data_IF_855113683198
#
_entry.id   IF_855113683198
#
_cell.length_a   1.000
_cell.length_b   1.000
_cell.length_c   1.000
_cell.angle_alpha   90.00
_cell.angle_beta   90.00
_cell.angle_gamma   90.00
#
_symmetry.space_group_name_H-M   'P 1'
#
loop_
_entity.id
_entity.type
_entity.pdbx_description
1 polymer ?
#
# COMPACT_ATOMS: atom_id res chain seq x y z
N UNK A 1 3.44 -28.07 4.78
CA UNK A 1 2.29 -26.10 4.36
C UNK A 1 2.91 -25.32 3.74
N UNK A 2 2.56 -24.92 2.34
CA UNK A 2 3.02 -24.05 1.31
C UNK A 2 2.85 -22.59 2.50
N UNK A 3 3.84 -21.71 2.64
CA UNK A 3 3.44 -20.62 3.18
C UNK A 3 2.49 -19.70 2.15
N UNK A 4 1.17 -19.12 2.53
CA UNK A 4 0.67 -18.81 2.05
C UNK A 4 1.38 -17.08 1.50
N UNK A 5 1.55 -17.18 -0.34
CA UNK A 5 1.76 -15.98 -0.67
C UNK A 5 0.90 -14.70 0.03
N UNK A 6 1.81 -13.63 0.27
CA UNK A 6 1.53 -12.54 0.51
C UNK A 6 0.90 -11.39 -0.41
N UNK A 7 -0.88 -12.28 -0.93
CA UNK A 7 -1.73 -10.79 -1.47
C UNK A 7 -1.87 -9.62 -1.18
N UNK A 8 -2.28 -8.45 -1.82
CA UNK A 8 -2.94 -7.35 -1.15
C UNK A 8 -4.08 -7.65 -1.24
N UNK A 9 -4.84 -7.41 -0.63
CA UNK A 9 -6.50 -7.55 -0.59
C UNK A 9 -6.85 -9.06 -0.53
N UNK A 10 -5.77 -9.90 -0.35
CA UNK A 10 -5.89 -11.41 -1.07
C UNK A 10 -6.55 -11.68 -2.79
N UNK A 11 -6.22 -10.73 -3.63
CA UNK A 11 -6.17 -10.84 -4.98
C UNK A 11 -4.43 -10.12 -5.92
N UNK A 12 -4.35 -8.87 -4.99
CA UNK A 12 -3.31 -8.98 -6.01
C UNK A 12 -1.86 -9.23 -5.50
N UNK A 13 -0.99 -9.89 -6.40
CA UNK A 13 0.57 -10.06 -5.94
C UNK A 13 1.49 -8.98 -5.77
N UNK A 14 2.63 -8.81 -4.87
CA UNK A 14 3.67 -7.98 -5.27
C UNK A 14 4.89 -8.43 -5.76
N UNK A 15 4.70 -9.45 -6.93
CA UNK A 15 5.76 -10.31 -7.27
C UNK A 15 6.30 -9.53 -8.56
N UNK A 16 5.43 -8.91 -9.63
CA UNK A 16 5.98 -8.56 -10.46
C UNK A 16 5.33 -6.99 -10.56
N UNK A 17 5.78 -6.15 -9.68
CA UNK A 17 5.60 -5.11 -8.58
C UNK A 17 7.38 -4.34 -9.49
N UNK A 18 7.92 -3.39 -10.30
CA UNK A 18 8.89 -2.82 -10.37
C UNK A 18 9.14 -1.32 -10.29
N UNK A 19 9.67 -0.65 -9.89
CA UNK A 19 9.77 0.67 -9.43
C UNK A 19 11.10 1.06 -10.95
N UNK A 20 10.77 2.22 -11.78
CA UNK A 20 11.18 2.52 -13.03
C UNK A 20 12.66 3.12 -12.80
N UNK A 21 12.29 3.87 -11.65
CA UNK A 21 13.46 4.96 -11.39
C UNK A 21 14.27 4.60 -10.30
N UNK A 22 15.22 4.43 -10.75
CA UNK A 22 16.39 4.04 -9.57
C UNK A 22 16.78 4.63 -8.38
N UNK A 23 16.41 6.12 -8.67
CA UNK A 23 16.44 6.84 -7.71
C UNK A 23 15.36 6.56 -6.26
N UNK A 24 14.42 6.11 -6.49
CA UNK A 24 13.04 6.30 -5.83
C UNK A 24 12.53 4.59 -5.28
N UNK A 25 13.88 4.23 -5.53
CA UNK A 25 13.53 2.43 -5.25
C UNK A 25 13.66 2.62 -3.44
N UNK A 26 14.78 2.87 -2.78
CA UNK A 26 14.71 3.22 -1.63
C UNK A 26 13.87 3.95 -0.91
N UNK A 27 12.13 4.39 -1.43
CA UNK A 27 11.82 5.42 -1.10
C UNK A 27 10.14 5.22 -1.09
N UNK A 28 10.23 3.89 -2.07
CA UNK A 28 8.97 3.32 -2.75
C UNK A 28 9.03 1.93 -1.92
N UNK A 29 8.45 1.98 -0.82
CA UNK A 29 8.30 0.40 -0.06
C UNK A 29 7.11 -0.52 -0.46
N UNK A 30 7.72 -1.34 -1.80
CA UNK A 30 7.30 -2.12 -2.51
C UNK A 30 7.60 -3.48 -2.14
N UNK A 31 8.92 -3.99 -1.52
CA UNK A 31 9.63 -5.02 -1.55
C UNK A 31 9.06 -6.03 -0.22
N UNK A 32 9.66 -6.83 -0.37
CA UNK A 32 9.12 -8.16 1.01
C UNK A 32 8.76 -7.52 2.42
N UNK A 33 9.84 -6.55 2.37
CA UNK A 33 8.93 -6.49 4.22
C UNK A 33 7.93 -4.95 4.60
N UNK A 34 7.30 -4.72 3.13
CA UNK A 34 6.27 -4.43 2.80
C UNK A 34 4.97 -4.64 2.27
N UNK A 35 5.24 -6.33 1.76
CA UNK A 35 4.16 -7.03 1.96
C UNK A 35 2.96 -6.77 2.88
N UNK A 36 1.39 -6.85 2.54
CA UNK A 36 0.47 -6.84 3.50
C UNK A 36 -0.71 -7.49 3.20
N UNK A 37 -1.37 -7.99 3.66
CA UNK A 37 -2.86 -8.51 3.08
C UNK A 37 -3.76 -7.32 3.29
N UNK A 38 -3.54 -6.27 4.31
CA UNK A 38 -4.33 -4.76 4.47
C UNK A 38 -3.21 -4.04 4.45
N UNK A 39 -3.89 -2.37 4.43
CA UNK A 39 -2.52 -1.36 4.45
C UNK A 39 -3.32 -1.27 5.92
N UNK A 40 -2.92 -1.69 6.85
CA UNK A 40 -3.28 -1.33 8.15
C UNK A 40 -2.21 -2.03 9.01
N UNK A 41 -0.61 -2.09 8.71
CA UNK A 41 0.11 -2.58 9.79
C UNK A 41 0.40 -1.86 11.34
N UNK A 42 -0.35 -0.99 11.69
CA UNK A 42 -0.05 -0.21 12.85
C UNK A 42 1.22 0.10 13.00
N UNK A 43 2.03 0.39 12.22
CA UNK A 43 3.86 0.38 12.31
C UNK A 43 3.67 1.56 13.30
N UNK A 44 5.15 1.67 13.72
CA UNK A 44 5.10 3.60 14.11
C UNK A 44 6.24 3.28 13.26
N UNK A 45 5.97 4.86 12.13
CA UNK A 45 6.82 5.17 10.99
C UNK A 45 7.53 6.47 10.86
N UNK A 46 6.62 6.92 12.08
CA UNK A 46 7.01 8.76 12.75
C UNK A 46 7.84 8.79 13.45
N UNK A 47 8.60 7.42 14.10
CA UNK A 47 9.75 7.34 15.78
C UNK A 47 10.95 8.06 15.54
N UNK A 48 11.81 7.76 14.10
CA UNK A 48 13.28 8.40 14.16
C UNK A 48 12.49 9.04 12.43
N UNK A 49 14.12 9.79 12.16
CA UNK A 49 13.75 10.35 10.64
C UNK A 49 13.87 9.23 9.34
N UNK A 50 13.31 9.27 8.15
CA UNK A 50 13.50 8.74 7.12
C UNK A 50 12.90 7.21 6.99
N UNK A 51 12.29 6.67 8.75
CA UNK A 51 11.37 5.48 9.03
C UNK A 51 10.18 5.62 8.02
N UNK A 52 9.37 6.92 7.62
CA UNK A 52 8.27 6.89 6.39
C UNK A 52 8.38 6.20 5.25
N UNK A 53 9.84 5.97 4.90
CA UNK A 53 10.25 4.97 3.56
C UNK A 53 9.82 3.70 3.43
N UNK A 54 9.70 3.13 4.82
CA UNK A 54 9.89 1.70 4.90
C UNK A 54 7.88 1.48 4.95
N UNK A 55 7.13 2.62 5.35
CA UNK A 55 5.69 2.42 5.35
C UNK A 55 5.29 2.04 3.83
N UNK A 56 3.85 1.16 4.06
CA UNK A 56 3.36 0.55 2.89
C UNK A 56 3.45 1.60 1.77
N UNK A 57 3.68 1.42 0.67
CA UNK A 57 3.20 2.71 -0.17
C UNK A 57 1.46 2.84 0.16
N UNK A 58 0.52 1.77 -0.36
CA UNK A 58 -1.09 1.69 -0.17
C UNK A 58 -1.16 2.04 1.51
N UNK A 59 -0.86 1.90 2.32
CA UNK A 59 -0.68 2.50 3.61
C UNK A 59 -0.44 4.14 3.81
N UNK A 60 0.75 4.54 3.34
CA UNK A 60 1.08 6.13 2.89
C UNK A 60 -0.15 6.52 2.25
N UNK A 61 -0.70 6.19 1.14
CA UNK A 61 -1.88 6.59 0.84
C UNK A 61 -3.33 6.66 1.12
N UNK A 62 -3.56 5.45 1.95
CA UNK A 62 -4.85 5.33 3.10
C UNK A 62 -4.48 6.37 4.13
N UNK A 63 -3.62 7.03 4.59
CA UNK A 63 -2.64 7.64 5.42
C UNK A 63 -3.09 9.45 5.03
N UNK A 64 -2.98 9.60 4.03
CA UNK A 64 -3.08 10.49 3.11
C UNK A 64 -4.53 11.12 2.75
N UNK A 65 -5.52 10.43 2.40
CA UNK A 65 -6.67 10.35 2.12
C UNK A 65 -7.61 10.80 3.61
N UNK A 66 -7.09 10.25 4.88
CA UNK A 66 -7.59 11.06 5.79
C UNK A 66 -7.96 12.23 6.58
N UNK A 67 -7.06 12.87 5.65
CA UNK A 67 -7.14 14.99 5.79
C UNK A 67 -8.39 15.05 6.27
N UNK A 68 -8.57 16.59 6.96
CA UNK A 68 -9.28 17.48 6.55
C UNK A 68 -10.22 16.89 7.80
N UNK A 69 -10.35 17.60 9.07
CA UNK A 69 -10.90 17.07 10.48
C UNK A 69 -12.38 15.91 10.42
N UNK A 70 -13.45 16.41 9.63
CA UNK A 70 -14.57 14.99 9.57
C UNK A 70 -13.66 13.83 9.01
N UNK A 71 -12.50 13.40 8.37
CA UNK A 71 -12.47 12.18 8.01
C UNK A 71 -10.76 11.72 8.53
N UNK A 72 -10.27 12.20 9.73
CA UNK A 72 -9.51 12.21 10.61
C UNK A 72 -9.68 10.78 11.30
N UNK A 73 -8.59 9.75 11.42
CA UNK A 73 -8.63 8.74 12.11
C UNK A 73 -9.62 7.69 11.32
N UNK A 74 -10.62 7.40 10.19
CA UNK A 74 -11.24 6.87 9.81
C UNK A 74 -10.52 5.74 8.72
N UNK A 75 -9.77 5.22 9.14
CA UNK A 75 -8.76 4.24 8.24
C UNK A 75 -9.22 3.79 7.16
N UNK A 76 -10.20 2.22 8.32
CA UNK A 76 -11.01 1.62 7.84
C UNK A 76 -12.30 1.78 6.84
N UNK A 77 -12.86 3.32 6.35
CA UNK A 77 -12.87 3.80 5.67
C UNK A 77 -12.51 3.99 3.99
N UNK A 78 -11.26 4.69 4.36
CA UNK A 78 -10.01 5.18 3.33
C UNK A 78 -9.79 3.90 2.85
N UNK A 79 -9.39 2.62 3.43
CA UNK A 79 -9.08 1.34 3.00
C UNK A 79 -9.96 0.21 1.95
N UNK A 80 -11.60 0.71 2.46
CA UNK A 80 -12.88 0.58 1.57
C UNK A 80 -12.84 0.86 0.04
N UNK A 81 -12.69 2.87 0.12
CA UNK A 81 -11.94 3.29 -1.31
C UNK A 81 -11.10 3.00 -1.93
N UNK A 82 -9.90 2.86 -1.41
CA UNK A 82 -8.62 2.26 -2.01
C UNK A 82 -8.94 0.79 -2.35
N UNK A 83 -9.71 -0.16 -1.90
CA UNK A 83 -9.76 -1.06 -2.56
C UNK A 83 -10.36 -1.13 -3.96
N UNK A 84 -11.88 -0.48 -3.84
CA UNK A 84 -12.60 -0.09 -4.64
C UNK A 84 -12.11 0.43 -5.72
N UNK A 85 -11.13 1.38 -5.60
CA UNK A 85 -10.31 2.30 -6.57
C UNK A 85 -9.13 1.08 -7.57
N UNK A 86 -8.81 0.05 -6.85
CA UNK A 86 -8.13 -0.54 -7.36
C UNK A 86 -8.77 -1.67 -8.35
N UNK A 87 -10.02 -2.02 -7.95
CA UNK A 87 -10.82 -2.77 -8.97
C UNK A 87 -10.91 -2.03 -10.02
N UNK A 88 -11.06 -0.62 -9.95
CA UNK A 88 -11.36 -0.03 -11.16
C UNK A 88 -10.37 0.11 -12.34
N UNK A 89 -9.37 0.66 -11.25
CA UNK A 89 -7.98 0.71 -12.04
C UNK A 89 -7.44 -0.53 -12.63
N UNK A 90 -7.98 -1.89 -11.96
CA UNK A 90 -7.56 -3.02 -12.62
C UNK A 90 -8.31 -3.26 -14.33
N UNK A 91 -10.11 -3.04 -14.10
CA UNK A 91 -10.85 -3.13 -15.23
C UNK A 91 -10.05 -1.91 -16.26
N UNK A 92 -9.78 -0.87 -15.87
CA UNK A 92 -9.45 -0.03 -16.81
C UNK A 92 -8.10 -0.25 -17.80
N UNK A 93 -7.42 -0.82 -16.84
CA UNK A 93 -5.82 -1.35 -17.45
C UNK A 93 -5.32 -2.60 -18.05
N UNK A 94 -6.02 -3.56 -17.20
CA UNK A 94 -5.44 -5.00 -17.51
C UNK A 94 -4.23 -5.12 -17.00
N UNK A 95 -4.07 -4.37 -15.72
CA UNK A 95 -2.35 -4.50 -15.20
C UNK A 95 -3.26 -4.67 -13.77
N UNK A 96 -1.83 -4.99 -13.10
CA UNK A 96 -1.91 -5.31 -11.22
C UNK A 96 -1.66 -3.73 -10.88
N UNK A 97 -3.10 -3.10 -10.13
CA UNK A 97 -3.15 -1.31 -9.67
C UNK A 97 -1.87 -1.16 -8.52
N UNK A 98 -1.20 -1.99 -8.37
CA UNK A 98 -0.14 -1.65 -7.22
C UNK A 98 1.21 -1.29 -8.30
N UNK A 99 0.92 -2.24 -9.32
CA UNK A 99 2.03 -1.00 -10.58
C UNK A 99 1.90 0.34 -10.83
#
# INVERSE_FOLDING_TARGET
MSATEVKLFGRWSYEDVMVSDLSLVDYIAVSKSAQSFLPHTAGRYQMRRFRKALCPIVERLCCSMMMHGRNNGKKLMAVRIVKHAFEIIHLLTDKNPIQ
#
